data_IF_485905580531
#
_entry.id   IF_485905580531
#
_cell.length_a   1.000
_cell.length_b   1.000
_cell.length_c   1.000
_cell.angle_alpha   90.00
_cell.angle_beta   90.00
_cell.angle_gamma   90.00
#
_symmetry.space_group_name_H-M   'P 1'
#
loop_
_entity.id
_entity.type
_entity.pdbx_description
1 polymer ?
#
# COMPACT_ATOMS: atom_id res chain seq x y z
N UNK A 1 -12.98 -8.73 -5.13
CA UNK A 1 -12.36 -9.24 -4.25
C UNK A 1 -10.78 -9.55 -4.80
N UNK A 2 -9.71 -9.24 -4.06
CA UNK A 2 -8.47 -9.79 -4.45
C UNK A 2 -7.28 -10.15 -3.47
N UNK A 3 -6.46 -11.09 -3.45
CA UNK A 3 -5.59 -10.60 -2.62
C UNK A 3 -3.95 -9.96 -3.16
N UNK A 4 -3.45 -8.96 -2.55
CA UNK A 4 -2.39 -8.58 -3.01
C UNK A 4 -1.36 -9.46 -1.86
N UNK A 5 -0.10 -9.85 -3.28
CA UNK A 5 0.35 -10.84 -2.05
C UNK A 5 1.93 -10.28 -2.44
N UNK A 6 2.73 -10.64 -1.63
CA UNK A 6 4.38 -10.54 -1.81
C UNK A 6 5.38 -10.45 -3.00
N UNK A 7 4.84 -10.90 -3.99
CA UNK A 7 5.19 -11.28 -5.44
C UNK A 7 4.30 -9.67 -6.12
N UNK A 8 3.73 -9.27 -5.61
CA UNK A 8 2.77 -8.13 -6.44
C UNK A 8 3.43 -6.59 -5.84
N UNK A 9 4.45 -6.17 -5.02
CA UNK A 9 4.50 -5.44 -4.14
C UNK A 9 5.43 -4.58 -5.28
N UNK A 10 6.53 -5.16 -5.92
CA UNK A 10 7.10 -4.36 -7.07
C UNK A 10 6.02 -3.25 -7.75
N UNK A 11 5.44 -4.40 -8.69
CA UNK A 11 4.46 -3.46 -9.30
C UNK A 11 3.19 -2.68 -8.59
N UNK A 12 3.46 -2.47 -7.31
CA UNK A 12 2.49 -1.11 -6.86
C UNK A 12 3.18 -0.57 -6.58
N UNK A 13 5.03 -0.78 -6.26
CA UNK A 13 5.76 0.56 -5.70
C UNK A 13 5.80 0.84 -7.02
N UNK A 14 6.13 0.57 -8.25
CA UNK A 14 6.18 1.31 -9.53
C UNK A 14 4.94 2.35 -9.97
N UNK A 15 3.60 1.38 -9.79
CA UNK A 15 2.59 2.55 -9.89
C UNK A 15 2.30 3.68 -9.19
N UNK A 16 2.80 3.06 -7.94
CA UNK A 16 2.74 4.65 -6.73
C UNK A 16 3.51 5.42 -7.16
N UNK A 17 4.65 5.01 -7.69
CA UNK A 17 6.16 6.45 -8.13
C UNK A 17 5.70 7.34 -9.36
N UNK A 18 4.93 6.24 -10.46
CA UNK A 18 4.14 6.66 -11.65
C UNK A 18 2.99 7.58 -11.31
N UNK A 19 2.43 7.41 -11.03
CA UNK A 19 0.92 7.98 -10.61
C UNK A 19 0.85 8.95 -9.27
N UNK A 20 2.08 9.11 -8.57
CA UNK A 20 2.23 10.19 -7.73
C UNK A 20 2.52 11.20 -7.84
N UNK A 21 2.36 11.78 -9.33
CA UNK A 21 3.10 13.45 -9.74
C UNK A 21 4.12 13.84 -9.23
N UNK A 22 4.91 12.73 -8.53
CA UNK A 22 6.14 13.52 -7.77
C UNK A 22 5.63 13.66 -5.91
N UNK A 23 4.81 13.18 -5.82
CA UNK A 23 4.71 13.27 -4.67
C UNK A 23 4.06 11.82 -3.78
N UNK A 24 3.57 11.46 -3.12
CA UNK A 24 3.08 10.57 -2.45
C UNK A 24 4.32 9.48 -1.81
N UNK A 25 5.36 10.18 -1.52
CA UNK A 25 6.63 9.39 -1.22
C UNK A 25 7.80 9.52 -1.89
N UNK A 26 8.95 10.23 -1.81
CA UNK A 26 10.11 9.60 -2.52
C UNK A 26 10.18 8.08 -3.07
N UNK A 27 11.31 7.87 -3.95
CA UNK A 27 11.74 6.30 -4.12
C UNK A 27 12.37 5.81 -2.54
N UNK A 28 12.83 6.28 -2.35
CA UNK A 28 13.24 6.03 -0.68
C UNK A 28 12.06 6.04 0.20
N UNK A 29 11.25 6.32 0.63
CA UNK A 29 10.96 6.30 1.14
C UNK A 29 9.69 5.26 0.47
N UNK A 30 9.33 5.00 -0.59
CA UNK A 30 8.48 3.96 -1.39
C UNK A 30 9.10 2.30 -1.17
N UNK A 31 10.79 2.64 -1.21
CA UNK A 31 11.25 1.37 -0.79
C UNK A 31 11.29 0.91 0.31
N UNK A 32 10.95 1.73 1.58
CA UNK A 32 11.03 1.37 2.51
C UNK A 32 10.21 1.20 3.61
N UNK A 33 8.57 1.50 2.86
CA UNK A 33 7.67 0.94 3.23
C UNK A 33 7.12 -0.16 1.98
N UNK A 34 7.76 -0.34 1.04
CA UNK A 34 7.46 -1.70 0.72
C UNK A 34 8.22 -2.73 1.45
N UNK A 35 9.61 -2.73 1.75
CA UNK A 35 9.78 -3.51 2.45
C UNK A 35 8.89 -4.45 4.19
N UNK A 36 9.00 -3.13 4.58
CA UNK A 36 7.67 -3.27 5.52
C UNK A 36 6.67 -4.27 5.04
N UNK A 37 6.13 -3.87 4.09
CA UNK A 37 4.75 -4.58 3.97
C UNK A 37 5.17 -6.04 3.14
N UNK A 38 6.36 -6.62 2.40
CA UNK A 38 6.87 -7.58 2.45
C UNK A 38 6.75 -8.64 4.02
N UNK A 39 7.60 -7.84 4.27
CA UNK A 39 7.84 -8.69 6.29
C UNK A 39 6.56 -8.56 6.53
N UNK A 40 6.02 -7.77 6.62
CA UNK A 40 4.47 -7.81 6.98
C UNK A 40 3.36 -9.16 6.68
N UNK A 41 3.54 -9.03 5.17
CA UNK A 41 2.96 -10.30 4.75
C UNK A 41 3.79 -11.65 4.91
N UNK A 42 4.87 -11.59 4.99
CA UNK A 42 5.45 -13.18 5.46
C UNK A 42 5.15 -13.46 6.57
N UNK A 43 4.79 -12.48 7.74
CA UNK A 43 4.00 -12.81 8.98
C UNK A 43 2.57 -12.83 9.44
N UNK A 44 2.03 -11.91 8.37
CA UNK A 44 0.31 -12.45 8.88
C UNK A 44 -0.55 -12.68 7.60
N UNK A 45 0.63 -12.82 6.25
CA UNK A 45 -0.63 -13.19 5.04
C UNK A 45 -0.80 -11.60 4.21
N UNK A 46 -1.02 -12.58 3.17
CA UNK A 46 -1.33 -11.31 1.89
C UNK A 46 -2.49 -10.41 2.33
N UNK A 47 -2.20 -8.97 1.63
CA UNK A 47 -3.38 -7.87 1.90
C UNK A 47 -4.95 -8.70 1.26
N UNK A 48 -6.00 -8.36 1.59
CA UNK A 48 -7.14 -8.40 0.97
C UNK A 48 -7.71 -6.90 0.47
N UNK A 49 -8.13 -6.96 -0.72
CA UNK A 49 -8.56 -5.61 -1.46
C UNK A 49 -9.58 -5.91 -2.03
N UNK A 50 -10.67 -5.05 -1.25
CA UNK A 50 -11.87 -4.78 -1.76
C UNK A 50 -12.07 -3.93 -2.59
N UNK A 51 -13.02 -4.35 -3.88
CA UNK A 51 -13.39 -2.91 -4.73
C UNK A 51 -14.57 -2.53 -4.03
N UNK A 52 -14.76 -0.80 -4.60
CA UNK A 52 -16.23 -0.32 -3.64
C UNK A 52 -16.95 -0.68 -3.28
N UNK A 53 -17.78 -1.63 -3.99
CA UNK A 53 -19.63 -1.98 -3.86
C UNK A 53 -19.34 -3.37 -2.97
N UNK A 54 -18.40 -3.98 -2.80
CA UNK A 54 -17.89 -5.02 -1.64
C UNK A 54 -17.71 -4.56 -0.34
N UNK A 55 -17.78 -3.02 -0.01
CA UNK A 55 -17.86 -3.07 1.34
C UNK A 55 -19.26 -2.58 2.04
N UNK A 56 -19.39 -2.76 2.99
CA UNK A 56 -21.08 -2.46 3.80
C UNK A 56 -21.23 -0.72 3.51
N UNK A 57 -22.05 -0.38 2.95
CA UNK A 57 -22.52 1.03 3.08
C UNK A 57 -22.22 2.01 4.41
N UNK A 58 -22.25 1.04 5.51
CA UNK A 58 -22.56 1.71 7.00
C UNK A 58 -21.11 1.61 7.62
N UNK A 59 -19.95 0.65 6.70
CA UNK A 59 -18.94 0.58 7.56
C UNK A 59 -18.08 1.59 7.62
N UNK A 60 -17.25 1.99 8.83
CA UNK A 60 -16.40 2.78 9.04
C UNK A 60 -15.18 2.68 8.41
N UNK A 61 -14.40 3.40 7.41
CA UNK A 61 -13.73 3.43 6.48
C UNK A 61 -12.35 4.59 7.31
N UNK A 62 -11.08 4.22 7.70
CA UNK A 62 -10.21 5.08 8.49
C UNK A 62 -9.05 5.37 7.46
N UNK A 63 -9.07 6.30 6.77
CA UNK A 63 -7.97 6.70 5.96
C UNK A 63 -6.51 6.71 7.09
N UNK A 64 -5.21 5.96 6.48
CA UNK A 64 -4.33 5.41 7.50
C UNK A 64 -3.18 6.60 6.13
N UNK A 65 -2.17 7.37 6.81
CA UNK A 65 -0.68 7.18 5.37
C UNK A 65 0.02 7.67 6.69
N UNK A 66 1.81 7.75 6.26
CA UNK A 66 2.81 8.29 7.13
C UNK A 66 2.43 9.64 6.77
N UNK A 67 3.08 10.34 7.74
CA UNK A 67 3.46 12.18 7.55
C UNK A 67 4.92 12.19 8.64
N UNK A 68 5.61 12.75 7.89
CA UNK A 68 6.94 12.77 8.92
C UNK A 68 7.75 14.01 7.71
N UNK A 69 9.03 14.51 7.83
CA UNK A 69 10.24 15.31 6.78
C UNK A 69 11.04 14.09 6.53
N UNK A 70 11.31 14.25 5.28
CA UNK A 70 12.28 13.13 4.75
C UNK A 70 13.65 13.74 5.41
N UNK A 71 14.68 12.85 5.06
CA UNK A 71 15.99 12.65 5.32
C UNK A 71 16.78 13.63 4.69
#
# INVERSE_FOLDING_TARGET
MRLLTPAEVDRLAFGVIMLGSGGGGGEEDVYAVTTMLRQMMETVGPVRVLEPHEIDPDALGVRVGLIGARP
#
